data_IF_164481301756
#
_entry.id   IF_164481301756
#
_cell.length_a   1.000
_cell.length_b   1.000
_cell.length_c   1.000
_cell.angle_alpha   90.00
_cell.angle_beta   90.00
_cell.angle_gamma   90.00
#
_symmetry.space_group_name_H-M   'P 1'
#
loop_
_entity.id
_entity.type
_entity.pdbx_description
1 polymer ?
#
# COMPACT_ATOMS: atom_id res chain seq x y z
N UNK A 1 -29.53 10.76 28.11
CA UNK A 1 -28.71 10.08 28.72
C UNK A 1 -27.37 10.05 28.67
N UNK A 2 -26.44 10.45 29.68
CA UNK A 2 -24.94 10.99 29.45
C UNK A 2 -23.56 9.62 29.69
N UNK A 3 -23.24 9.14 29.16
CA UNK A 3 -22.25 8.56 29.39
C UNK A 3 -20.80 9.40 29.44
N UNK A 4 -20.16 9.07 30.91
CA UNK A 4 -19.26 9.29 31.74
C UNK A 4 -17.49 9.05 31.05
N UNK A 5 -17.65 8.12 30.20
CA UNK A 5 -16.22 7.29 29.78
C UNK A 5 -16.74 6.27 29.31
N UNK A 6 -16.00 6.54 27.77
CA UNK A 6 -15.81 5.26 26.89
C UNK A 6 -14.20 4.44 27.39
N UNK A 7 -14.44 2.75 27.74
CA UNK A 7 -13.29 2.51 28.00
C UNK A 7 -13.55 1.24 26.90
N UNK A 8 -12.24 1.23 25.98
CA UNK A 8 -11.86 -0.07 25.36
C UNK A 8 -10.90 -1.00 25.96
N UNK A 9 -11.55 -2.57 25.96
CA UNK A 9 -11.04 -3.25 26.04
C UNK A 9 -10.05 -3.98 25.03
N UNK A 10 -10.02 -3.39 23.57
CA UNK A 10 -9.10 -3.97 22.59
C UNK A 10 -8.60 -2.68 21.87
N UNK A 11 -7.64 -2.54 22.04
CA UNK A 11 -7.19 -1.24 21.49
C UNK A 11 -5.53 -1.29 20.99
N UNK A 12 -5.07 -1.00 19.81
CA UNK A 12 -4.12 -1.26 19.52
C UNK A 12 -3.26 0.03 19.15
N UNK A 13 -2.71 0.22 20.20
CA UNK A 13 -1.92 1.74 20.77
C UNK A 13 -1.22 2.16 19.64
N UNK A 14 -0.36 1.44 19.55
CA UNK A 14 1.08 1.85 18.45
C UNK A 14 0.26 2.33 17.15
N UNK A 15 -0.47 1.33 16.50
CA UNK A 15 -0.87 1.43 15.56
C UNK A 15 -2.18 2.78 15.32
N UNK A 16 -3.14 3.09 16.54
CA UNK A 16 -3.70 4.12 16.28
C UNK A 16 -2.79 5.60 16.61
N UNK A 17 -2.09 5.73 16.74
CA UNK A 17 -0.53 6.74 16.87
C UNK A 17 -0.32 6.73 15.58
N UNK A 18 0.23 5.66 15.40
CA UNK A 18 1.01 5.68 13.38
C UNK A 18 0.02 6.18 12.68
N UNK A 19 -1.33 5.32 12.52
CA UNK A 19 -1.99 6.06 11.17
C UNK A 19 -2.28 7.46 10.98
N UNK A 20 -2.39 8.43 12.09
CA UNK A 20 -2.96 9.70 11.84
C UNK A 20 -1.49 10.14 11.24
N UNK A 21 -0.35 9.77 11.14
CA UNK A 21 1.04 10.22 10.82
C UNK A 21 1.25 9.77 9.11
N UNK A 22 0.69 9.36 8.60
CA UNK A 22 0.96 8.26 7.46
C UNK A 22 0.17 9.38 6.27
N UNK A 23 0.39 9.19 4.94
CA UNK A 23 0.13 9.95 3.82
C UNK A 23 -1.16 9.32 3.78
N UNK A 24 -2.49 10.25 3.92
CA UNK A 24 -3.75 10.21 3.10
C UNK A 24 -4.11 9.87 1.87
N UNK A 25 -4.41 9.00 1.23
CA UNK A 25 -4.68 8.66 -0.50
C UNK A 25 -6.64 8.40 -0.31
N UNK A 26 -6.45 8.68 0.78
CA UNK A 26 -8.15 8.74 0.70
C UNK A 26 -8.67 9.58 -0.28
N UNK A 27 -9.84 9.94 -1.06
CA UNK A 27 -10.38 10.73 -2.05
C UNK A 27 -9.72 10.89 -3.40
N UNK A 28 -8.56 10.28 -3.78
CA UNK A 28 -7.87 10.06 -4.75
C UNK A 28 -8.75 9.09 -5.82
N UNK A 29 -8.63 9.48 -6.96
CA UNK A 29 -9.36 8.99 -8.32
C UNK A 29 -8.65 8.18 -9.21
N UNK A 30 -7.61 8.44 -9.33
CA UNK A 30 -6.35 7.84 -9.64
C UNK A 30 -5.64 7.27 -9.09
N UNK A 31 -3.93 6.86 -9.58
CA UNK A 31 -3.25 6.25 -9.11
C UNK A 31 -2.12 7.41 -9.76
N UNK A 32 -2.46 8.05 -10.73
CA UNK A 32 -1.48 8.97 -11.45
C UNK A 32 -1.67 10.30 -10.40
N UNK A 33 -2.69 10.51 -9.68
CA UNK A 33 -3.52 11.62 -8.74
C UNK A 33 -2.24 12.03 -7.31
N UNK A 34 -1.00 10.49 -7.63
CA UNK A 34 -0.02 10.96 -6.48
C UNK A 34 1.07 11.71 -6.73
N UNK A 35 1.06 12.00 -8.62
CA UNK A 35 1.88 12.80 -8.90
C UNK A 35 1.71 14.20 -8.24
N UNK A 36 0.61 14.39 -7.82
CA UNK A 36 0.44 16.29 -7.33
C UNK A 36 0.51 16.30 -5.68
N UNK A 37 0.74 15.07 -5.18
CA UNK A 37 0.53 15.44 -3.90
C UNK A 37 2.27 15.21 -3.06
N UNK A 38 2.00 15.92 -1.87
CA UNK A 38 3.72 17.07 -1.33
C UNK A 38 3.56 16.13 -0.08
N UNK A 39 4.33 15.37 0.03
CA UNK A 39 4.57 14.49 1.39
C UNK A 39 5.31 15.55 2.47
N UNK A 40 4.86 15.82 3.38
CA UNK A 40 5.44 16.88 5.08
C UNK A 40 6.09 15.47 5.38
N UNK A 41 7.41 15.71 6.37
CA UNK A 41 8.61 15.58 7.37
C UNK A 41 7.58 14.16 7.94
N UNK A 42 6.51 14.69 8.72
CA UNK A 42 5.80 13.43 9.77
C UNK A 42 5.30 12.45 8.75
N UNK A 43 5.28 12.39 7.30
CA UNK A 43 4.65 11.01 6.61
C UNK A 43 6.01 10.05 6.51
N UNK A 44 7.16 10.74 6.70
CA UNK A 44 8.73 9.28 6.79
C UNK A 44 8.82 9.13 8.30
N UNK A 45 9.10 7.62 7.96
CA UNK A 45 9.89 6.94 8.78
C UNK A 45 11.32 6.45 9.07
N UNK A 46 12.13 7.48 9.24
CA UNK A 46 13.32 6.91 8.56
C UNK A 46 12.97 7.98 6.84
N UNK A 47 13.96 7.04 6.15
CA UNK A 47 14.01 7.20 4.56
C UNK A 47 12.24 6.79 4.05
N UNK A 48 11.74 6.04 4.62
CA UNK A 48 10.59 5.47 4.30
C UNK A 48 9.73 6.54 4.07
N UNK A 49 8.73 6.70 3.44
CA UNK A 49 7.52 7.33 2.87
C UNK A 49 6.30 6.01 3.06
N UNK A 50 5.54 6.36 3.88
CA UNK A 50 4.34 5.77 4.73
C UNK A 50 3.16 6.52 4.22
N UNK A 51 2.05 5.74 3.65
CA UNK A 51 0.89 6.46 3.09
C UNK A 51 -0.40 5.26 3.37
N UNK A 52 -1.57 5.70 3.28
CA UNK A 52 -2.66 4.73 3.46
C UNK A 52 -4.09 5.20 2.96
N UNK A 53 -4.68 3.88 2.26
CA UNK A 53 -5.84 4.57 1.97
C UNK A 53 -6.17 4.55 0.48
N UNK A 54 -5.37 4.22 -0.68
CA UNK A 54 -5.61 3.83 -1.66
C UNK A 54 -6.40 2.97 -2.16
N UNK A 55 -7.27 3.35 -3.04
CA UNK A 55 -8.30 1.67 -3.37
C UNK A 55 -8.32 2.02 -4.71
N UNK A 56 -8.22 0.64 -5.55
CA UNK A 56 -7.86 0.43 -7.21
C UNK A 56 -9.89 -0.05 -7.23
N UNK A 57 -10.81 -0.33 -6.89
CA UNK A 57 -11.94 -0.46 -6.78
C UNK A 57 -12.65 1.02 -7.14
N UNK A 58 -11.99 1.98 -6.87
CA UNK A 58 -12.85 3.24 -7.34
C UNK A 58 -11.86 3.59 -8.39
N UNK A 59 -10.90 3.54 -8.47
CA UNK A 59 -9.77 4.35 -9.35
C UNK A 59 -9.67 4.26 -10.68
N UNK A 60 -9.44 5.23 -11.22
CA UNK A 60 -9.79 5.16 -13.26
C UNK A 60 -8.97 4.27 -13.86
N UNK A 61 -7.55 4.54 -12.89
CA UNK A 61 -6.53 3.45 -13.51
C UNK A 61 -6.05 2.79 -12.53
N UNK A 62 -4.64 1.81 -12.70
CA UNK A 62 -4.17 0.90 -11.81
C UNK A 62 -2.90 1.38 -11.51
N UNK A 63 -2.68 1.25 -9.64
CA UNK A 63 -1.30 1.34 -9.23
C UNK A 63 -0.17 0.58 -10.34
N UNK A 64 0.57 0.93 -10.44
CA UNK A 64 2.04 0.64 -11.13
C UNK A 64 3.24 1.10 -10.28
N UNK A 65 4.62 0.51 -10.41
CA UNK A 65 5.87 0.70 -10.10
C UNK A 65 6.47 2.16 -10.84
N UNK A 66 5.99 2.26 -12.15
CA UNK A 66 6.75 3.14 -12.52
C UNK A 66 6.33 4.63 -12.12
N UNK A 67 4.71 4.39 -11.73
CA UNK A 67 4.29 5.71 -10.84
C UNK A 67 4.85 6.24 -9.75
N UNK A 68 5.19 5.34 -8.53
CA UNK A 68 5.75 5.64 -7.29
C UNK A 68 7.56 5.93 -8.17
N UNK A 69 8.50 5.15 -8.68
CA UNK A 69 9.27 5.59 -9.17
C UNK A 69 9.73 7.20 -9.76
N UNK A 70 8.62 7.10 -10.56
CA UNK A 70 8.43 8.68 -10.77
C UNK A 70 8.43 9.97 -9.84
N UNK A 71 7.48 9.61 -9.12
CA UNK A 71 6.85 10.49 -7.79
C UNK A 71 8.22 10.51 -6.74
N UNK A 72 8.75 9.88 -6.27
CA UNK A 72 9.20 9.60 -4.77
C UNK A 72 11.11 9.55 -5.06
N UNK A 73 10.89 8.84 -6.56
CA UNK A 73 12.52 8.42 -7.21
C UNK A 73 13.33 7.29 -6.22
N UNK A 74 14.39 7.51 -6.03
CA UNK A 74 15.48 6.90 -5.17
C UNK A 74 14.68 6.61 -3.02
N UNK A 75 13.33 6.93 -3.41
CA UNK A 75 13.05 7.00 -1.86
C UNK A 75 12.27 6.11 -1.86
N UNK A 76 12.70 5.14 -0.49
CA UNK A 76 11.49 3.71 -0.51
C UNK A 76 10.45 4.22 -0.16
N UNK A 77 8.87 3.72 -0.65
CA UNK A 77 7.96 4.14 -0.28
C UNK A 77 7.03 3.00 -0.45
N UNK A 78 6.07 3.08 0.50
CA UNK A 78 5.04 1.60 0.62
C UNK A 78 3.94 2.61 1.32
N UNK A 79 3.06 1.84 0.13
CA UNK A 79 1.47 2.80 0.73
C UNK A 79 0.28 1.51 0.39
N UNK A 80 -0.51 1.69 1.73
CA UNK A 80 -0.85 0.58 2.12
C UNK A 80 -2.37 0.66 1.55
N UNK A 81 -3.29 -0.38 1.16
CA UNK A 81 -4.34 -0.51 0.56
C UNK A 81 -6.05 0.33 1.93
N UNK A 82 -6.67 0.42 1.27
CA UNK A 82 -7.52 0.97 2.39
C UNK A 82 -8.32 0.08 3.23
N UNK A 83 -8.12 -1.37 2.71
CA UNK A 83 -8.79 -2.56 3.41
C UNK A 83 -7.29 -3.26 4.30
N UNK A 84 -6.37 -2.31 4.49
CA UNK A 84 -5.04 -3.18 5.07
C UNK A 84 -4.55 -4.50 4.11
N UNK A 85 -5.03 -5.34 2.87
CA UNK A 85 -4.70 -6.37 2.17
C UNK A 85 -4.09 -6.26 1.33
N UNK A 86 -3.14 -5.54 1.11
CA UNK A 86 -2.34 -5.18 -0.51
C UNK A 86 -1.47 -3.51 0.36
N UNK A 87 -0.11 -3.92 -0.39
CA UNK A 87 1.13 -2.77 -0.51
C UNK A 87 1.39 -2.31 -1.91
N UNK A 88 1.58 -1.32 -2.63
CA UNK A 88 2.04 0.06 -3.42
C UNK A 88 3.16 -0.08 -2.94
N UNK A 89 4.42 -0.77 -3.60
CA UNK A 89 5.52 -0.41 -3.68
C UNK A 89 5.81 0.58 -4.56
N UNK A 90 7.47 1.01 -4.54
CA UNK A 90 8.63 1.03 -5.79
C UNK A 90 9.82 0.69 -5.70
N UNK A 91 10.42 0.84 -6.74
CA UNK A 91 11.65 0.02 -7.08
C UNK A 91 12.56 -0.21 -5.59
N UNK A 92 12.36 1.56 -4.95
CA UNK A 92 13.73 1.41 -4.22
C UNK A 92 13.28 0.88 -2.79
N UNK A 93 12.12 0.26 -2.53
CA UNK A 93 11.38 -0.54 -0.89
C UNK A 93 11.55 -1.65 -2.28
N UNK A 94 11.06 -2.41 -3.07
CA UNK A 94 11.53 -3.20 -4.00
C UNK A 94 13.06 -3.98 -3.20
N UNK A 95 13.68 -3.25 -3.92
CA UNK A 95 15.08 -3.70 -3.47
C UNK A 95 15.91 -3.77 -2.55
N UNK A 96 15.27 -2.92 -1.15
CA UNK A 96 15.62 -2.98 0.04
C UNK A 96 15.05 -4.07 1.36
N UNK A 97 13.98 -4.63 0.41
CA UNK A 97 13.21 -5.63 1.27
C UNK A 97 13.76 -6.91 0.77
N UNK A 98 14.89 -6.98 -0.31
CA UNK A 98 15.06 -7.90 -0.91
C UNK A 98 14.18 -8.89 -1.94
N UNK A 99 13.44 -8.09 -2.69
CA UNK A 99 12.47 -8.66 -3.40
C UNK A 99 12.45 -8.23 -4.96
N UNK A 100 13.80 -7.42 -5.27
CA UNK A 100 13.85 -6.90 -6.64
C UNK A 100 15.19 -7.62 -7.50
N UNK A 101 14.53 -8.63 -8.54
CA UNK A 101 15.74 -9.46 -9.15
C UNK A 101 16.32 -8.95 -10.58
N UNK A 102 15.73 -7.95 -11.17
CA UNK A 102 15.85 -7.29 -12.35
C UNK A 102 14.77 -6.80 -13.10
N UNK A 103 15.11 -6.35 -14.24
CA UNK A 103 13.82 -5.43 -15.73
C UNK A 103 12.25 -6.03 -15.47
N UNK A 104 12.46 -7.10 -15.02
CA UNK A 104 10.83 -7.92 -14.95
C UNK A 104 10.36 -7.91 -13.66
N UNK A 105 10.60 -7.15 -12.31
CA UNK A 105 10.16 -7.18 -10.91
C UNK A 105 9.68 -8.05 -10.25
N UNK A 106 10.07 -8.36 -9.36
CA UNK A 106 9.77 -9.21 -8.20
C UNK A 106 10.72 -10.12 -7.92
N UNK A 107 11.76 -10.48 -7.08
CA UNK A 107 12.37 -11.89 -7.20
C UNK A 107 11.39 -13.00 -7.24
N UNK A 108 11.86 -13.81 -7.98
CA UNK A 108 11.35 -15.53 -7.97
C UNK A 108 11.65 -16.13 -6.75
N UNK A 109 11.55 -15.63 -5.82
CA UNK A 109 11.50 -15.60 -4.44
C UNK A 109 10.04 -16.66 -4.15
N UNK A 110 9.91 -17.92 -3.93
CA UNK A 110 8.78 -18.70 -3.75
C UNK A 110 7.74 -17.99 -2.50
N UNK A 111 7.17 -17.51 -3.10
CA UNK A 111 5.68 -16.74 -2.22
C UNK A 111 5.75 -17.32 -0.82
N UNK A 112 5.90 -16.96 0.01
CA UNK A 112 5.83 -17.11 1.64
C UNK A 112 4.57 -17.85 1.63
N UNK A 113 4.29 -18.93 2.30
CA UNK A 113 3.06 -19.90 2.32
C UNK A 113 1.91 -18.56 2.65
N UNK A 114 0.79 -17.72 1.70
CA UNK A 114 -0.33 -17.18 2.34
C UNK A 114 0.06 -16.61 1.78
N UNK A 115 1.33 -15.72 0.68
CA UNK A 115 1.60 -14.05 0.77
C UNK A 115 1.94 -14.61 -1.24
N UNK A 116 1.70 -13.65 -2.20
CA UNK A 116 2.53 -13.23 -3.51
C UNK A 116 2.73 -12.17 -3.72
N UNK A 117 3.67 -12.11 -3.85
CA UNK A 117 4.62 -10.51 -4.24
C UNK A 117 4.23 -11.02 -6.02
N UNK A 118 4.05 -9.77 -6.66
CA UNK A 118 3.76 -9.21 -8.23
C UNK A 118 3.73 -8.03 -8.55
N UNK A 119 5.25 -7.39 -8.44
CA UNK A 119 5.48 -6.07 -9.25
C UNK A 119 4.80 -6.51 -10.69
N UNK A 120 4.11 -5.92 -11.26
CA UNK A 120 3.63 -5.65 -12.51
C UNK A 120 4.44 -4.85 -13.22
N UNK A 121 5.65 -4.93 -13.73
CA UNK A 121 6.24 -4.25 -14.89
C UNK A 121 5.83 -4.96 -16.28
N UNK A 122 5.03 -4.14 -16.78
CA UNK A 122 4.38 -4.25 -18.04
C UNK A 122 3.34 -5.81 -19.11
N UNK A 123 1.99 -5.65 -19.14
CA UNK A 123 1.67 -5.79 -19.99
C UNK A 123 1.00 -7.42 -19.98
N UNK A 124 -0.04 -7.69 -19.21
CA UNK A 124 -0.65 -8.91 -19.24
C UNK A 124 -1.96 -8.77 -19.15
N UNK A 125 -2.75 -10.01 -19.69
CA UNK A 125 -4.29 -9.66 -19.69
C UNK A 125 -5.04 -9.96 -18.48
N UNK A 126 -6.16 -9.33 -18.64
CA UNK A 126 -6.99 -9.01 -16.92
C UNK A 126 -7.55 -10.26 -16.58
N UNK A 127 -7.21 -11.24 -15.91
CA UNK A 127 -7.58 -11.88 -15.59
C UNK A 127 -6.49 -12.62 -14.32
N UNK A 128 -6.81 -11.61 -12.92
CA UNK A 128 -6.81 -12.17 -11.42
C UNK A 128 -5.39 -11.73 -11.22
N UNK A 129 -5.00 -10.32 -10.95
CA UNK A 129 -3.87 -9.19 -10.77
C UNK A 129 -4.10 -8.87 -9.64
N UNK A 130 -3.58 -9.35 -8.21
CA UNK A 130 -3.38 -8.42 -7.32
C UNK A 130 -1.95 -8.71 -6.59
N UNK A 131 -1.02 -8.53 -5.82
CA UNK A 131 -0.37 -8.83 -4.31
C UNK A 131 -0.76 -8.74 -3.38
N UNK A 132 -1.41 -10.15 -3.54
CA UNK A 132 -2.41 -10.87 -1.58
C UNK A 132 -0.85 -11.17 -1.06
N UNK A 133 -1.02 -10.15 -0.07
CA UNK A 133 -0.27 -10.67 1.42
C UNK A 133 -1.53 -11.09 1.83
N UNK A 134 -2.15 -12.50 2.52
CA UNK A 134 -2.97 -13.00 2.01
C UNK A 134 -2.76 -14.16 3.50
N UNK A 135 -3.21 -13.98 4.57
CA UNK A 135 -4.11 -14.64 5.54
C UNK A 135 -5.68 -14.05 5.12
N UNK A 136 -6.19 -15.37 4.69
CA UNK A 136 -7.68 -14.91 4.02
C UNK A 136 -8.26 -14.73 5.37
N UNK A 137 -9.36 -14.22 5.08
CA UNK A 137 -11.19 -13.80 5.35
C UNK A 137 -11.79 -13.10 4.56
N UNK A 138 -13.18 -13.29 4.53
CA UNK A 138 -14.03 -13.34 4.09
C UNK A 138 -14.28 -11.89 3.31
N UNK A 139 -14.76 -11.82 2.02
CA UNK A 139 -15.94 -11.04 1.67
C UNK A 139 -16.36 -9.84 1.70
N UNK A 140 -15.90 -8.85 2.03
CA UNK A 140 -17.33 -7.61 2.70
C UNK A 140 -18.45 -7.52 1.85
N UNK A 141 -19.80 -8.17 1.82
CA UNK A 141 -20.42 -8.39 0.69
C UNK A 141 -21.01 -6.50 1.91
N UNK A 142 -21.74 -5.66 0.92
CA UNK A 142 -22.32 -4.65 1.26
C UNK A 142 -23.44 -4.97 1.84
N UNK A 143 -23.44 -4.27 2.69
CA UNK A 143 -25.13 -4.35 3.22
C UNK A 143 -25.52 -2.54 3.60
#
# INVERSE_FOLDING_TARGET
MRIEACHDSHVHWAATGEFPQRLSLRGLSSANDILGLKPEPHHFRGEWLLGFGWDDGVWKDSPSLEILDQWVGERPVALTRCDGHALWLNTAALKRVGYFDGADGAAGAESPAGGRFFATARGGPPEWFWIRLVTRYARCSRR
#
